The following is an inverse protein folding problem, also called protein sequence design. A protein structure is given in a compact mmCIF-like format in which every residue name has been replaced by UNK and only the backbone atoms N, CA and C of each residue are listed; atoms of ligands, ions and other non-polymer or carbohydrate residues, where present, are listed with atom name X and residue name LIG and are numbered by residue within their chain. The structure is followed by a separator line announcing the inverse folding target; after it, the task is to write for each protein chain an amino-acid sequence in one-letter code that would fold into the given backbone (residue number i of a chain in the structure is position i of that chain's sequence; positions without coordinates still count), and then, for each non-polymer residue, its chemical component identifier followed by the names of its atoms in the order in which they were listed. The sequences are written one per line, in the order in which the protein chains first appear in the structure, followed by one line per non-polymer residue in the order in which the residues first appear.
data_IF_575575444353
#
_entry.id   IF_575575444353
#
_cell.length_a   1.000
_cell.length_b   1.000
_cell.length_c   1.000
_cell.angle_alpha   90.00
_cell.angle_beta   90.00
_cell.angle_gamma   90.00
#
_symmetry.space_group_name_H-M   'P 1'
#
loop_
_entity.id
_entity.type
_entity.pdbx_description
1 polymer ?
#
# COMPACT_ATOMS: atom_id res chain seq x y z
N UNK A 1 12.05 -9.79 -10.97
CA UNK A 1 10.23 -10.47 -10.53
C UNK A 1 9.04 -9.40 -11.21
N UNK A 2 9.09 -8.16 -11.16
CA UNK A 2 8.47 -7.20 -12.18
C UNK A 2 7.79 -7.26 -13.30
N UNK A 3 8.89 -8.02 -14.11
CA UNK A 3 8.67 -8.27 -15.42
C UNK A 3 7.39 -9.66 -15.80
N UNK A 4 7.93 -10.27 -14.96
CA UNK A 4 6.88 -11.43 -14.62
C UNK A 4 5.56 -11.35 -13.84
N UNK A 5 5.06 -10.51 -12.91
CA UNK A 5 4.21 -10.18 -12.85
C UNK A 5 3.12 -9.09 -13.81
N UNK A 6 3.93 -8.20 -14.62
CA UNK A 6 3.35 -7.20 -15.77
C UNK A 6 2.84 -7.96 -16.49
N UNK A 7 4.10 -9.23 -17.16
CA UNK A 7 3.25 -10.62 -18.07
C UNK A 7 2.27 -11.20 -17.92
N UNK A 8 2.19 -11.42 -16.30
CA UNK A 8 0.79 -12.42 -15.99
C UNK A 8 -0.49 -11.27 -16.06
N UNK A 9 -0.38 -10.59 -15.80
CA UNK A 9 -1.24 -9.23 -15.83
C UNK A 9 -1.61 -9.34 -17.23
N UNK A 10 -0.76 -9.31 -17.94
CA UNK A 10 -1.57 -8.75 -19.80
C UNK A 10 -1.93 -9.91 -20.19
N UNK A 11 -1.72 -11.26 -19.81
CA UNK A 11 -2.18 -12.65 -20.37
C UNK A 11 -3.16 -13.14 -19.78
N UNK A 12 -3.94 -12.86 -18.52
CA UNK A 12 -5.28 -13.33 -18.03
C UNK A 12 -5.78 -11.67 -16.99
N UNK A 13 -6.29 -10.74 -18.17
CA UNK A 13 -7.08 -9.64 -17.33
C UNK A 13 -8.37 -10.69 -16.33
N UNK A 14 -8.31 -11.43 -15.46
CA UNK A 14 -9.21 -11.72 -14.54
C UNK A 14 -9.81 -10.27 -14.33
N UNK A 15 -11.26 -10.74 -15.13
CA UNK A 15 -11.92 -9.66 -14.06
C UNK A 15 -12.32 -9.93 -12.86
N UNK A 16 -11.76 -9.07 -11.98
CA UNK A 16 -11.86 -9.56 -10.51
C UNK A 16 -13.20 -9.26 -10.37
N UNK A 17 -13.55 -10.57 -9.93
CA UNK A 17 -15.47 -10.28 -9.13
C UNK A 17 -15.43 -9.85 -8.50
N UNK A 18 -16.15 -8.56 -8.24
CA UNK A 18 -16.10 -7.64 -7.74
C UNK A 18 -16.50 -7.95 -5.94
N UNK A 19 -17.43 -9.36 -5.85
CA UNK A 19 -17.54 -9.74 -4.61
C UNK A 19 -16.35 -10.30 -3.82
N UNK A 20 -14.98 -10.77 -4.46
CA UNK A 20 -14.26 -11.36 -3.82
C UNK A 20 -13.08 -10.06 -3.01
N UNK A 21 -13.09 -8.61 -3.30
CA UNK A 21 -12.67 -8.02 -3.06
C UNK A 21 -13.01 -7.41 -1.38
N UNK A 22 -14.42 -7.14 -1.50
CA UNK A 22 -15.17 -7.24 -0.39
C UNK A 22 -15.07 -7.92 0.47
N UNK A 23 -15.08 -9.36 0.45
CA UNK A 23 -14.60 -10.40 1.49
C UNK A 23 -12.71 -10.21 1.61
N UNK A 24 -12.03 -9.78 1.11
CA UNK A 24 -10.75 -9.66 1.60
C UNK A 24 -10.76 -8.57 2.75
N UNK A 25 -10.86 -7.23 1.72
CA UNK A 25 -11.07 -6.11 2.69
C UNK A 25 -11.77 -6.24 4.50
N UNK A 26 -13.11 -7.20 4.25
CA UNK A 26 -13.59 -7.60 5.34
C UNK A 26 -12.95 -8.10 6.59
N UNK A 27 -11.76 -9.56 6.14
CA UNK A 27 -10.92 -10.00 7.00
C UNK A 27 -9.91 -9.19 7.19
N UNK A 28 -8.96 -8.52 6.96
CA UNK A 28 -8.02 -7.64 6.91
C UNK A 28 -7.98 -6.96 8.24
N UNK A 29 -8.96 -6.43 8.78
CA UNK A 29 -8.83 -5.31 10.05
C UNK A 29 -8.80 -6.86 11.67
N UNK A 30 -9.22 -8.14 10.91
CA UNK A 30 -9.43 -9.06 12.09
C UNK A 30 -7.77 -9.53 12.01
N UNK A 31 -6.95 -9.61 11.01
CA UNK A 31 -5.40 -10.16 11.38
C UNK A 31 -4.78 -9.22 11.88
N UNK A 32 -5.19 -7.95 11.24
CA UNK A 32 -4.17 -6.71 12.69
C UNK A 32 -4.77 -6.77 13.67
N UNK A 33 -6.18 -6.59 14.27
CA UNK A 33 -6.22 -6.95 15.64
C UNK A 33 -5.51 -8.28 16.49
N UNK A 34 -5.68 -9.40 15.45
CA UNK A 34 -5.14 -10.59 16.00
C UNK A 34 -3.92 -10.24 16.48
N UNK A 35 -2.72 -9.53 15.09
CA UNK A 35 -1.49 -9.41 15.48
C UNK A 35 -1.16 -8.31 16.66
N UNK A 36 -1.78 -7.29 16.82
CA UNK A 36 -1.79 -7.01 18.01
C UNK A 36 -2.03 -7.31 19.46
N UNK A 37 -2.99 -8.54 19.32
CA UNK A 37 -3.05 -9.20 20.68
C UNK A 37 -2.36 -9.89 21.35
N UNK A 38 -1.71 -11.16 20.16
CA UNK A 38 -0.66 -11.73 20.12
C UNK A 38 0.56 -11.22 20.89
N UNK A 39 1.20 -9.63 19.94
CA UNK A 39 2.36 -8.87 20.61
C UNK A 39 1.67 -8.48 22.05
N UNK A 40 0.57 -8.18 22.29
CA UNK A 40 0.17 -7.86 23.56
C UNK A 40 0.49 -8.49 24.73
N UNK A 41 0.15 -9.85 24.36
CA UNK A 41 0.01 -11.02 24.60
C UNK A 41 1.34 -10.99 25.87
N UNK A 42 2.39 -11.46 24.78
CA UNK A 42 3.93 -11.33 24.67
C UNK A 42 4.15 -10.30 25.87
N UNK A 43 4.21 -9.59 25.46
CA UNK A 43 4.51 -8.25 26.80
C UNK A 43 3.92 -8.39 28.28
N UNK A 44 2.82 -9.35 28.12
CA UNK A 44 2.50 -9.01 29.17
C UNK A 44 2.98 -10.39 30.52
N UNK A 45 3.35 -11.91 29.22
CA UNK A 45 4.12 -12.21 29.69
C UNK A 45 5.23 -12.09 30.20
N UNK A 46 5.80 -11.40 29.16
CA UNK A 46 7.27 -10.75 29.48
C UNK A 46 7.44 -10.02 30.83
N UNK A 47 6.46 -9.23 31.20
CA UNK A 47 6.59 -8.35 32.44
C UNK A 47 6.03 -9.26 33.72
N UNK A 48 5.25 -10.13 33.10
CA UNK A 48 5.22 -11.19 34.28
C UNK A 48 6.47 -11.97 34.70
N UNK A 49 7.59 -12.28 33.85
CA UNK A 49 8.46 -13.03 34.19
C UNK A 49 9.76 -12.44 34.83
N UNK A 50 9.77 -10.95 35.38
CA UNK A 50 10.57 -10.13 35.69
C UNK A 50 12.20 -10.22 35.33
N UNK A 51 12.42 -11.54 34.54
CA UNK A 51 13.76 -11.37 34.06
C UNK A 51 13.89 -10.48 32.66
N UNK A 52 14.11 -9.95 33.15
CA UNK A 52 14.58 -8.43 32.28
C UNK A 52 16.30 -8.92 31.81
N UNK A 53 16.65 -9.33 30.78
CA UNK A 53 18.22 -9.94 30.31
C UNK A 53 18.46 -8.59 30.03
N UNK A 54 18.08 -7.03 29.59
CA UNK A 54 18.83 -5.82 28.89
C UNK A 54 17.62 -4.84 28.66
N UNK A 55 18.55 -3.79 29.59
CA UNK A 55 17.74 -2.19 28.90
C UNK A 55 17.35 -2.39 27.28
N UNK A 56 17.89 -2.41 26.17
CA UNK A 56 17.34 -2.14 25.41
C UNK A 56 16.50 -3.15 24.57
N UNK A 57 16.27 -4.21 25.29
CA UNK A 57 15.56 -5.06 24.50
C UNK A 57 14.10 -4.54 24.69
N UNK A 58 13.62 -3.83 26.03
CA UNK A 58 12.34 -3.32 26.08
C UNK A 58 11.93 -1.97 25.34
N UNK A 59 13.45 -1.51 25.05
CA UNK A 59 12.84 -0.16 23.79
C UNK A 59 12.41 -0.91 22.99
N UNK A 60 13.15 -1.55 22.34
CA UNK A 60 12.40 -2.86 20.74
C UNK A 60 11.04 -3.24 21.04
N UNK A 61 10.91 -3.98 22.42
CA UNK A 61 9.34 -4.21 22.50
C UNK A 61 8.23 -3.08 22.40
N UNK A 62 8.58 -1.80 23.00
CA UNK A 62 7.83 -0.94 22.75
C UNK A 62 7.66 -0.49 22.04
N UNK A 63 8.52 0.00 20.95
CA UNK A 63 8.65 0.44 19.60
C UNK A 63 7.78 -0.61 18.64
N UNK A 64 7.99 -2.19 18.74
CA UNK A 64 7.18 -2.35 17.70
C UNK A 64 5.50 -2.77 18.58
N UNK A 65 5.38 -2.65 19.50
CA UNK A 65 3.82 -1.96 20.14
C UNK A 65 3.17 -0.86 19.24
N UNK A 66 4.02 0.35 19.86
CA UNK A 66 4.07 1.11 19.62
C UNK A 66 3.33 1.47 17.88
N UNK A 67 4.37 0.77 17.02
CA UNK A 67 4.00 0.80 15.56
C UNK A 67 3.26 0.05 15.28
N UNK A 68 2.44 -0.92 15.93
CA UNK A 68 1.43 -2.23 15.56
C UNK A 68 -0.13 -0.97 16.15
N UNK A 69 0.07 -0.61 16.83
CA UNK A 69 -0.75 0.15 17.73
C UNK A 69 -1.08 1.64 16.26
N UNK A 70 -0.09 2.15 16.42
CA UNK A 70 -0.13 2.98 15.18
C UNK A 70 -0.48 2.79 13.83
N UNK A 71 0.02 1.70 13.28
CA UNK A 71 -0.52 1.00 12.05
C UNK A 71 -2.49 0.81 12.56
N UNK A 72 -2.73 0.11 13.71
CA UNK A 72 -4.08 0.11 13.56
C UNK A 72 -4.76 1.17 13.76
N UNK A 73 -4.42 2.30 14.73
CA UNK A 73 -5.50 3.80 14.82
C UNK A 73 -5.04 4.34 13.27
N UNK A 74 -4.03 4.76 12.30
CA UNK A 74 -4.13 5.45 11.07
C UNK A 74 -4.89 4.50 10.24
N UNK A 75 -4.80 2.70 10.42
CA UNK A 75 -5.60 2.31 9.17
C UNK A 75 -6.92 2.58 9.81
N UNK A 76 -7.41 2.64 10.94
CA UNK A 76 -8.67 3.38 11.78
C UNK A 76 -9.70 4.56 10.78
N UNK A 77 -8.52 5.66 11.09
CA UNK A 77 -8.45 7.03 10.93
C UNK A 77 -8.60 7.11 8.92
N UNK A 78 -8.09 6.53 8.41
CA UNK A 78 -8.04 6.53 7.12
C UNK A 78 -9.79 6.18 6.97
N UNK A 79 -9.49 4.35 7.00
CA UNK A 79 -11.36 4.02 7.03
C UNK A 79 -12.54 5.12 7.57
N UNK A 80 -11.77 5.58 8.18
CA UNK A 80 -13.48 6.57 8.81
C UNK A 80 -13.59 7.49 7.92
N UNK A 81 -11.87 8.01 7.73
CA UNK A 81 -11.79 9.65 6.46
C UNK A 81 -12.56 8.95 4.68
N UNK A 82 -12.11 7.79 5.03
CA UNK A 82 -12.66 7.12 3.47
C UNK A 82 -14.02 7.20 3.69
N UNK A 83 -15.26 7.00 4.38
CA UNK A 83 -16.10 6.52 4.87
C UNK A 83 -17.04 7.86 4.93
N UNK A 84 -16.42 9.19 4.78
CA UNK A 84 -17.32 10.35 4.75
C UNK A 84 -17.45 10.58 3.06
N UNK A 85 -18.95 11.52 3.15
CA UNK A 85 -18.61 11.25 1.56
C UNK A 85 -18.71 12.35 0.83
N UNK A 86 -17.76 13.61 1.76
CA UNK A 86 -17.54 14.89 0.99
C UNK A 86 -16.01 14.88 0.87
N UNK A 87 -15.26 13.41 1.22
CA UNK A 87 -14.03 13.20 1.21
C UNK A 87 -13.73 12.28 0.29
N UNK A 88 -14.91 11.65 -0.70
CA UNK A 88 -14.80 10.53 -1.80
C UNK A 88 -14.46 11.67 -2.61
N UNK A 89 -14.59 12.52 -3.36
CA UNK A 89 -14.74 13.18 -4.55
C UNK A 89 -13.39 13.78 -4.55
N UNK A 90 -12.37 13.71 -3.56
CA UNK A 90 -10.67 13.88 -4.27
C UNK A 90 -10.05 13.26 -4.43
N UNK A 91 -10.06 12.38 -5.21
CA UNK A 91 -9.12 10.88 -5.47
C UNK A 91 -7.44 11.31 -5.72
N UNK A 92 -7.74 12.48 -5.80
CA UNK A 92 -6.18 12.62 -5.40
C UNK A 92 -5.54 12.73 -4.03
N UNK A 93 -6.19 13.52 -3.34
CA UNK A 93 -5.77 13.41 -1.56
C UNK A 93 -5.67 12.00 -1.06
N UNK A 94 -6.53 11.04 -1.41
CA UNK A 94 -6.31 9.76 -1.44
C UNK A 94 -4.92 9.02 -1.73
N UNK A 95 -4.57 8.97 -2.76
CA UNK A 95 -3.04 8.15 -2.83
C UNK A 95 -1.96 8.61 -2.13
N UNK A 96 -1.49 9.83 -2.36
CA UNK A 96 -0.94 10.74 -1.66
C UNK A 96 -0.92 10.64 -0.06
N UNK A 97 -2.03 10.31 0.87
CA UNK A 97 -1.46 10.01 2.41
C UNK A 97 -1.56 8.73 2.26
N UNK A 98 -2.24 7.99 1.58
CA UNK A 98 -1.49 6.19 1.47
C UNK A 98 -0.59 6.28 1.68
N UNK A 99 0.21 7.00 0.66
CA UNK A 99 1.79 6.74 0.27
C UNK A 99 2.64 7.25 1.27
N UNK A 100 2.34 7.83 2.10
CA UNK A 100 2.98 8.61 3.16
C UNK A 100 2.90 7.85 3.89
N UNK A 101 1.64 7.49 4.63
CA UNK A 101 1.64 6.56 5.59
C UNK A 101 1.90 5.20 6.05
N UNK A 102 2.10 4.58 3.96
CA UNK A 102 3.10 3.16 3.70
C UNK A 102 4.07 3.51 4.42
N UNK A 103 5.03 5.18 3.65
CA UNK A 103 6.31 4.91 3.96
C UNK A 103 7.30 5.37 5.26
N UNK A 104 6.19 5.80 6.07
CA UNK A 104 6.23 5.90 7.61
C UNK A 104 5.92 4.71 8.20
N UNK A 105 5.07 4.07 7.92
CA UNK A 105 4.66 3.02 8.69
C UNK A 105 5.56 1.33 8.68
N UNK A 106 6.40 1.66 7.25
CA UNK A 106 7.39 0.94 6.93
C UNK A 106 8.82 1.44 7.53
N UNK A 107 9.24 2.58 7.85
CA UNK A 107 9.95 3.37 8.22
C UNK A 107 10.29 2.37 9.92
N UNK A 108 8.99 2.92 10.48
CA UNK A 108 8.60 2.54 11.91
C UNK A 108 8.94 1.25 12.03
N UNK A 109 8.59 0.30 11.04
CA UNK A 109 8.42 -1.69 11.36
C UNK A 109 9.90 -2.43 11.11
N UNK A 110 11.02 -1.31 10.22
CA UNK A 110 11.98 -2.09 9.86
C UNK A 110 13.15 -1.31 11.03
N UNK A 111 13.04 -0.15 11.51
CA UNK A 111 13.47 0.15 12.89
C UNK A 111 12.99 -1.01 13.68
N UNK A 112 12.10 -1.24 14.33
CA UNK A 112 11.87 -2.20 15.07
C UNK A 112 12.48 -3.78 15.23
N UNK A 113 12.21 -4.29 14.17
CA UNK A 113 13.01 -4.87 13.44
C UNK A 113 14.39 -4.85 13.52
N UNK A 114 14.88 -4.00 13.29
CA UNK A 114 16.25 -3.87 13.34
C UNK A 114 17.12 -3.83 14.85
N UNK A 115 16.13 -3.35 15.43
CA UNK A 115 17.00 -2.87 16.84
C UNK A 115 16.44 -4.39 17.57
N UNK A 116 15.34 -5.23 17.42
CA UNK A 116 15.11 -6.33 17.63
C UNK A 116 16.52 -7.07 17.60
N UNK A 117 16.64 -7.17 16.14
CA UNK A 117 17.36 -8.34 15.65
C UNK A 117 19.26 -7.88 16.10
N UNK A 118 19.30 -6.81 16.57
CA UNK A 118 21.15 -6.77 17.26
C UNK A 118 20.77 -7.00 18.53
N UNK A 119 19.60 -7.25 19.21
CA UNK A 119 19.61 -7.45 20.22
C UNK A 119 19.45 -9.01 20.62
N UNK A 120 19.11 -10.07 19.44
CA UNK A 120 19.29 -11.51 19.71
C UNK A 120 20.29 -12.15 19.22
N UNK A 121 20.82 -12.57 20.53
CA UNK A 121 22.77 -13.33 19.93
C UNK A 121 21.67 -15.19 18.93
N UNK A 122 22.67 -15.22 18.15
CA UNK A 122 22.58 -16.30 17.03
C UNK A 122 22.20 -17.36 17.98
N UNK A 123 22.86 -17.92 18.82
CA UNK A 123 22.44 -18.88 19.59
C UNK A 123 21.71 -18.88 21.08
N UNK A 124 20.43 -19.87 21.16
CA UNK A 124 19.62 -19.85 22.25
C UNK A 124 19.93 -20.75 23.22
N UNK A 125 20.83 -20.51 24.06
CA UNK A 125 21.17 -21.66 24.79
C UNK A 125 20.64 -21.11 26.48
N UNK A 126 20.41 -20.30 26.21
CA UNK A 126 19.64 -19.48 28.21
C UNK A 126 18.26 -18.78 28.01
N UNK A 127 17.84 -18.43 26.38
CA UNK A 127 16.61 -17.75 26.68
C UNK A 127 15.45 -18.65 26.96
N UNK A 128 14.53 -19.19 27.85
CA UNK A 128 12.80 -19.74 27.66
C UNK A 128 12.15 -18.51 27.00
N UNK A 129 11.65 -20.15 25.80
CA UNK A 129 10.99 -19.05 24.70
C UNK A 129 11.81 -18.59 23.31
N UNK A 130 13.24 -18.27 23.48
CA UNK A 130 13.67 -18.23 22.01
C UNK A 130 13.02 -18.95 20.74
N UNK A 131 12.61 -20.07 21.06
CA UNK A 131 11.99 -20.56 19.79
C UNK A 131 10.94 -19.64 19.12
N UNK A 132 9.59 -19.46 20.35
CA UNK A 132 8.54 -18.76 20.15
C UNK A 132 8.72 -17.15 19.53
N UNK A 133 9.82 -16.31 20.36
CA UNK A 133 10.34 -15.44 20.07
C UNK A 133 10.67 -15.12 18.23
N UNK A 134 11.97 -15.90 17.85
CA UNK A 134 12.56 -16.28 16.83
C UNK A 134 10.95 -16.62 15.63
N UNK A 135 10.57 -17.49 15.98
CA UNK A 135 9.03 -18.34 15.46
C UNK A 135 8.35 -16.72 14.57
N UNK A 136 7.65 -16.16 15.66
CA UNK A 136 7.17 -14.65 15.78
C UNK A 136 7.75 -13.57 14.71
N UNK A 137 9.15 -13.36 14.98
CA UNK A 137 9.67 -12.60 14.50
C UNK A 137 9.87 -12.78 12.74
N UNK A 138 10.00 -14.17 12.49
CA UNK A 138 10.06 -14.71 11.41
C UNK A 138 8.40 -14.25 10.90
N UNK A 139 7.70 -14.63 11.50
CA UNK A 139 6.21 -14.87 11.11
C UNK A 139 6.01 -12.81 10.97
N UNK A 140 6.53 -11.96 11.39
CA UNK A 140 6.25 -10.57 11.46
C UNK A 140 7.04 -10.24 10.45
N UNK A 141 8.26 -10.67 9.87
CA UNK A 141 8.61 -10.17 8.69
C UNK A 141 8.10 -10.69 7.76
N UNK A 142 7.94 -11.94 7.37
CA UNK A 142 7.12 -12.34 6.26
C UNK A 142 5.93 -11.70 5.81
N UNK A 143 4.94 -11.64 6.94
CA UNK A 143 3.77 -10.80 6.68
C UNK A 143 3.86 -9.58 6.64
N UNK A 144 4.75 -8.75 6.81
CA UNK A 144 5.02 -7.06 7.03
C UNK A 144 5.27 -6.98 4.92
N UNK A 145 6.72 -7.59 4.91
CA UNK A 145 7.03 -7.67 3.75
C UNK A 145 6.08 -7.98 2.41
N UNK A 146 4.64 -9.05 2.68
CA UNK A 146 3.72 -9.29 1.94
C UNK A 146 3.07 -8.78 2.04
N UNK A 147 2.48 -8.12 2.82
CA UNK A 147 1.63 -6.32 2.94
C UNK A 147 1.79 -5.47 2.34
N UNK A 148 3.34 -4.94 2.72
CA UNK A 148 4.04 -4.00 1.55
C UNK A 148 4.19 -4.21 0.02
N UNK A 149 4.67 -5.33 -0.06
CA UNK A 149 4.45 -5.99 -1.79
C UNK A 149 2.89 -5.01 -2.01
N UNK A 150 2.39 -6.04 -1.27
CA UNK A 150 0.76 -5.84 -2.12
C UNK A 150 0.43 -4.20 -2.17
N UNK A 151 0.75 -3.69 -0.84
CA UNK A 151 0.07 -2.09 -0.94
C UNK A 151 0.78 -1.67 -2.27
N UNK A 152 2.05 -1.59 -1.80
CA UNK A 152 3.25 -1.16 -3.12
C UNK A 152 2.53 -1.38 -4.76
N UNK A 153 2.36 -2.55 -5.05
CA UNK A 153 1.55 -3.28 -6.39
C UNK A 153 -0.23 -2.52 -6.07
N UNK A 154 -0.40 -2.56 -5.46
CA UNK A 154 -1.57 -2.05 -5.84
C UNK A 154 -1.75 -0.32 -6.18
N UNK A 155 -0.34 0.34 -4.90
CA UNK A 155 -0.22 1.93 -5.75
C UNK A 155 0.18 2.50 -7.19
N UNK A 156 1.14 1.04 -7.44
CA UNK A 156 1.49 1.17 -8.75
C UNK A 156 0.32 0.82 -9.80
N UNK A 157 -0.64 -0.04 -9.41
CA UNK A 157 -1.50 -0.20 -10.73
C UNK A 157 -2.94 1.08 -10.45
N UNK A 158 -2.93 1.36 -9.29
CA UNK A 158 -4.00 2.66 -9.25
C UNK A 158 -2.94 3.74 -10.35
N UNK A 159 -1.79 4.26 -9.92
CA UNK A 159 -1.33 4.89 -10.64
C UNK A 159 -1.17 5.22 -12.27
N UNK A 160 -1.19 3.39 -12.32
CA UNK A 160 -1.14 3.63 -14.26
C UNK A 160 -2.61 3.29 -14.05
N UNK A 161 -3.62 3.14 -13.69
CA UNK A 161 -5.04 2.68 -14.00
C UNK A 161 -5.84 4.38 -14.31
N UNK A 162 -5.14 5.38 -13.46
CA UNK A 162 -5.36 6.48 -13.65
C UNK A 162 -4.90 7.85 -14.58
N UNK A 163 -3.73 7.07 -15.19
CA UNK A 163 -2.64 7.55 -16.35
C UNK A 163 -3.90 7.03 -17.56
N UNK A 164 -4.04 5.77 -17.82
CA UNK A 164 -4.54 5.08 -18.61
C UNK A 164 -6.04 5.92 -18.72
N UNK A 165 -6.50 6.05 -17.77
CA UNK A 165 -8.01 6.87 -17.86
C UNK A 165 -7.17 8.50 -18.69
N UNK A 166 -6.47 9.26 -17.94
CA UNK A 166 -6.27 10.45 -18.37
C UNK A 166 -6.11 10.28 -20.28
N UNK A 167 -5.28 9.21 -20.55
CA UNK A 167 -5.15 9.02 -21.88
C UNK A 167 -6.44 8.70 -22.66
N UNK A 168 -7.29 7.76 -22.05
CA UNK A 168 -8.62 8.05 -22.84
C UNK A 168 -9.50 9.18 -22.92
N UNK A 169 -9.07 10.34 -21.68
CA UNK A 169 -10.25 11.59 -21.97
C UNK A 169 -9.23 12.38 -22.92
N UNK A 170 -8.02 12.58 -23.46
CA UNK A 170 -7.15 12.89 -23.93
C UNK A 170 -7.23 12.47 -25.88
N UNK A 171 -7.65 10.90 -25.39
CA UNK A 171 -7.80 10.41 -27.15
C UNK A 171 -9.03 10.69 -27.77
N UNK A 172 -10.05 10.94 -26.30
CA UNK A 172 -11.56 11.16 -27.16
C UNK A 172 -11.92 12.62 -27.26
N UNK A 173 -11.00 13.49 -26.64
CA UNK A 173 -10.98 15.16 -27.34
C UNK A 173 -10.25 15.47 -28.61
N UNK A 174 -9.64 14.31 -28.79
CA UNK A 174 -8.57 14.66 -30.10
C UNK A 174 -9.42 14.00 -31.48
N UNK A 175 -10.62 13.17 -31.08
CA UNK A 175 -11.38 11.88 -31.89
C UNK A 175 -13.21 13.10 -32.09
N UNK A 176 -13.33 13.63 -32.15
CA UNK A 176 -14.07 14.42 -32.32
C UNK A 176 -15.01 14.67 -33.51
N UNK A 177 -13.97 14.65 -34.64
CA UNK A 177 -14.84 14.74 -35.81
C UNK A 177 -14.10 14.37 -37.07
N UNK A 178 -13.53 12.54 -37.30
CA UNK A 178 -13.21 12.37 -38.64
C UNK A 178 -14.60 11.86 -38.94
N UNK A 179 -15.55 11.77 -38.44
CA UNK A 179 -17.20 11.71 -38.69
C UNK A 179 -17.58 12.68 -40.10
N UNK A 180 -17.34 14.05 -39.50
CA UNK A 180 -17.93 14.82 -40.26
C UNK A 180 -17.23 15.22 -40.76
N UNK A 181 -15.80 15.03 -41.68
CA UNK A 181 -15.06 15.14 -42.86
C UNK A 181 -15.35 14.55 -43.86
N UNK A 182 -16.20 13.11 -43.79
CA UNK A 182 -16.54 12.38 -44.67
C UNK A 182 -18.11 12.36 -44.97
N UNK A 183 -18.92 13.69 -44.42
CA UNK A 183 -19.96 14.60 -45.19
C UNK A 183 -19.60 15.42 -45.47
N UNK A 184 -18.18 16.41 -45.87
CA UNK A 184 -17.79 17.21 -46.40
C UNK A 184 -17.34 17.28 -47.30
N UNK A 185 -18.51 16.48 -48.56
CA UNK A 185 -17.23 16.57 -49.56
C UNK A 185 -16.76 17.98 -50.33
N UNK A 186 -15.75 18.36 -50.03
CA UNK A 186 -15.40 19.76 -50.84
C UNK A 186 -14.01 18.71 -51.55
N UNK A 187 -14.93 18.88 -52.54
CA UNK A 187 -13.91 19.42 -54.04
C UNK A 187 -14.21 20.81 -54.21
N UNK A 188 -13.20 21.44 -53.57
CA UNK A 188 -12.86 22.90 -54.20
C UNK A 188 -11.63 23.22 -53.94
N UNK A 189 -10.83 23.58 -55.02
CA UNK A 189 -10.01 24.31 -55.01
C UNK A 189 -9.84 25.95 -54.58
N UNK A 190 -9.18 26.51 -53.96
CA UNK A 190 -8.84 27.72 -53.92
C UNK A 190 -7.41 27.99 -53.12
N UNK A 191 -6.62 28.86 -54.05
CA UNK A 191 -5.22 29.41 -53.18
C UNK A 191 -5.04 30.20 -52.17
N UNK A 192 -4.09 29.85 -51.72
CA UNK A 192 -3.30 29.98 -50.73
C UNK A 192 -2.83 31.99 -50.76
N UNK A 193 -3.97 32.38 -49.78
CA UNK A 193 -3.41 33.94 -48.93
C UNK A 193 -2.70 33.79 -47.53
N UNK A 194 -1.82 33.84 -47.87
CA UNK A 194 -0.81 34.34 -46.72
C UNK A 194 -1.04 36.02 -46.57
N UNK A 195 -1.34 36.27 -44.98
CA UNK A 195 -1.32 37.24 -44.48
C UNK A 195 -0.73 37.13 -43.07
N UNK A 196 0.80 38.14 -42.69
CA UNK A 196 1.46 38.04 -41.76
C UNK A 196 0.50 38.94 -40.94
N UNK A 197 0.98 38.43 -39.20
CA UNK A 197 0.59 39.35 -38.51
C UNK A 197 1.59 39.77 -37.39
N UNK A 198 2.86 40.46 -37.64
CA UNK A 198 3.16 41.35 -36.31
C UNK A 198 2.36 41.75 -35.24
N UNK A 199 2.89 40.89 -33.90
CA UNK A 199 3.28 41.99 -33.08
C UNK A 199 3.50 41.26 -31.69
#
# INVERSE_FOLDING_TARGET
MLLWVVNLFRTQPRVFKRDYSRHLQRYAPFVYVFMAACASWLLVQYIHQQSFPDSPSRSALQLIIFCSCWTLFTAGFLTILFMHPTWSTHPVASVGSQTIWVIVTSGLWVAGVTILACELPAQCISVAYCGQIRALFALSNEAFSLLETIVSMGAMLTILWIVRQSVREALNYLSPDSSKMHSLGLTTNTPFLFTSFTH
#
